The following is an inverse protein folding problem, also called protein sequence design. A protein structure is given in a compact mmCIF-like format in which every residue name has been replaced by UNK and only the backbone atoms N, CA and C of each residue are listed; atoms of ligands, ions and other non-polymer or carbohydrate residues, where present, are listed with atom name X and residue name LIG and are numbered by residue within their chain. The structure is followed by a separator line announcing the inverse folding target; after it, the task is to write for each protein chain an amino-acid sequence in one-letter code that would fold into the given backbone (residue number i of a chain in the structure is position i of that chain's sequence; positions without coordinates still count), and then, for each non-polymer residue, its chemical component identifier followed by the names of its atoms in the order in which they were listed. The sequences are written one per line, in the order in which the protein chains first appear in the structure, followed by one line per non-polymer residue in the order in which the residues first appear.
data_IF_707899934374
#
_entry.id   IF_707899934374
#
_cell.length_a   1.000
_cell.length_b   1.000
_cell.length_c   1.000
_cell.angle_alpha   90.00
_cell.angle_beta   90.00
_cell.angle_gamma   90.00
#
_symmetry.space_group_name_H-M   'P 1'
#
loop_
_entity.id
_entity.type
_entity.pdbx_description
1 polymer ?
#
# COMPACT_ATOMS: atom_id res chain seq x y z
N UNK A 1 12.37 -37.93 29.74
CA UNK A 1 11.97 -36.84 28.36
C UNK A 1 12.11 -35.17 28.90
N UNK A 2 12.95 -34.94 28.40
CA UNK A 2 13.40 -33.37 27.94
C UNK A 2 12.20 -32.42 27.74
N UNK A 3 12.15 -31.77 28.80
CA UNK A 3 10.68 -30.70 28.26
C UNK A 3 11.66 -29.45 28.11
N UNK A 4 11.76 -28.91 26.96
CA UNK A 4 12.32 -27.36 26.76
C UNK A 4 11.44 -26.58 27.01
N UNK A 5 11.76 -25.53 28.03
CA UNK A 5 10.91 -24.37 28.96
C UNK A 5 11.38 -23.22 27.58
N UNK A 6 10.51 -22.32 26.98
CA UNK A 6 10.66 -21.12 26.43
C UNK A 6 11.44 -20.34 27.36
N UNK A 7 12.78 -19.53 26.89
CA UNK A 7 13.12 -18.68 27.71
C UNK A 7 12.17 -17.45 27.78
N UNK A 8 11.52 -17.14 27.27
CA UNK A 8 10.69 -15.98 27.25
C UNK A 8 9.04 -16.05 27.21
N UNK A 9 8.93 -15.24 28.05
CA UNK A 9 7.01 -14.88 28.34
C UNK A 9 6.41 -15.00 27.17
N UNK A 10 5.11 -15.40 27.23
CA UNK A 10 4.20 -15.12 26.41
C UNK A 10 4.03 -13.82 25.94
N UNK A 11 3.86 -13.71 24.52
CA UNK A 11 4.19 -12.33 24.25
C UNK A 11 5.02 -11.60 23.42
N UNK A 12 6.16 -12.49 24.53
CA UNK A 12 7.46 -11.90 23.93
C UNK A 12 8.39 -12.76 22.87
N UNK A 13 8.97 -11.86 22.10
CA UNK A 13 10.10 -12.69 21.29
C UNK A 13 10.84 -13.73 21.50
N UNK A 14 11.19 -14.84 21.75
CA UNK A 14 12.65 -15.51 21.36
C UNK A 14 14.17 -15.07 21.65
N UNK A 15 14.93 -15.26 22.56
CA UNK A 15 15.89 -14.49 22.69
C UNK A 15 17.08 -14.94 21.16
N UNK A 16 17.87 -13.83 21.32
CA UNK A 16 18.14 -12.48 21.65
C UNK A 16 16.77 -11.73 21.58
N UNK A 17 16.16 -10.89 22.48
CA UNK A 17 15.17 -10.14 22.31
C UNK A 17 15.35 -8.51 21.87
N UNK A 18 14.93 -7.78 20.67
CA UNK A 18 15.28 -6.56 20.69
C UNK A 18 13.65 -5.94 20.32
N UNK A 19 13.80 -4.42 20.59
CA UNK A 19 13.08 -4.31 19.98
C UNK A 19 12.29 -3.78 18.72
N UNK A 20 13.04 -4.24 17.57
CA UNK A 20 12.54 -4.92 16.51
C UNK A 20 11.76 -6.31 16.40
N UNK A 21 12.14 -6.82 17.19
CA UNK A 21 11.47 -8.73 16.87
C UNK A 21 10.18 -8.15 16.61
N UNK A 22 10.15 -9.13 15.80
CA UNK A 22 8.51 -9.35 14.95
C UNK A 22 7.81 -10.98 15.14
N UNK A 23 8.45 -11.52 16.01
CA UNK A 23 7.82 -12.87 16.38
C UNK A 23 7.49 -12.73 17.93
N UNK A 24 6.06 -13.79 18.19
CA UNK A 24 6.15 -13.54 19.54
C UNK A 24 5.96 -15.38 19.83
N UNK A 25 6.96 -15.45 20.89
CA UNK A 25 6.45 -16.83 22.30
C UNK A 25 5.02 -17.00 22.31
N UNK A 26 4.37 -18.16 21.91
CA UNK A 26 3.08 -18.99 22.38
C UNK A 26 2.95 -19.98 23.18
N UNK A 27 2.88 -20.17 24.59
CA UNK A 27 3.22 -21.58 25.77
C UNK A 27 1.38 -22.22 24.53
N UNK A 28 1.92 -23.00 24.05
CA UNK A 28 1.11 -23.73 23.47
C UNK A 28 0.07 -23.91 22.78
N UNK A 29 -0.74 -24.99 21.74
CA UNK A 29 -1.71 -24.46 20.65
C UNK A 29 -2.91 -23.89 21.46
N UNK A 30 -3.33 -24.01 23.05
CA UNK A 30 -4.70 -24.12 23.75
C UNK A 30 -4.48 -21.87 23.74
N UNK A 31 -3.29 -21.60 23.84
CA UNK A 31 -3.26 -20.56 23.87
C UNK A 31 -3.75 -19.76 22.16
N UNK A 32 -3.54 -20.53 21.01
CA UNK A 32 -3.71 -19.79 19.75
C UNK A 32 -5.24 -20.34 19.43
N UNK A 33 -6.05 -21.22 20.18
CA UNK A 33 -7.33 -21.74 19.84
C UNK A 33 -7.90 -20.83 20.82
N UNK A 34 -7.59 -20.03 21.51
CA UNK A 34 -8.63 -19.06 22.46
C UNK A 34 -8.52 -17.80 21.66
N UNK A 35 -6.84 -17.30 20.59
CA UNK A 35 -7.35 -16.01 20.27
C UNK A 35 -7.94 -16.77 19.08
N UNK A 36 -7.59 -17.47 18.37
CA UNK A 36 -8.64 -18.06 17.34
C UNK A 36 -10.40 -17.85 17.89
N UNK A 37 -10.48 -18.11 18.88
CA UNK A 37 -11.99 -18.43 18.90
C UNK A 37 -12.22 -17.12 19.60
N UNK A 38 -11.64 -16.27 19.44
CA UNK A 38 -11.91 -14.21 19.90
C UNK A 38 -11.35 -14.05 21.14
N UNK A 39 -10.77 -14.73 21.93
CA UNK A 39 -10.24 -14.23 23.40
C UNK A 39 -9.48 -13.15 22.95
N UNK A 40 -9.35 -12.01 23.01
CA UNK A 40 -8.94 -10.43 23.12
C UNK A 40 -7.92 -10.24 24.61
N UNK A 41 -8.24 -10.63 25.36
CA UNK A 41 -7.42 -11.14 26.37
C UNK A 41 -6.12 -10.99 26.91
N UNK A 42 -6.07 -12.37 25.65
CA UNK A 42 -4.80 -12.75 25.20
C UNK A 42 -3.66 -12.01 24.30
N UNK A 43 -4.17 -11.17 23.71
CA UNK A 43 -3.68 -10.12 22.61
C UNK A 43 -3.02 -8.83 23.60
N UNK A 44 -3.68 -8.66 24.47
CA UNK A 44 -3.40 -7.60 25.21
C UNK A 44 -1.79 -7.64 26.19
N UNK A 45 -1.42 -9.19 26.23
CA UNK A 45 -0.17 -9.29 26.55
C UNK A 45 0.69 -9.43 25.54
N UNK A 46 0.20 -9.13 24.20
CA UNK A 46 1.50 -9.14 23.36
C UNK A 46 2.34 -8.18 23.03
N UNK A 47 3.70 -8.45 23.04
CA UNK A 47 4.65 -7.25 23.16
C UNK A 47 5.55 -7.00 22.20
N UNK A 48 6.03 -8.52 21.47
CA UNK A 48 6.39 -8.54 20.13
C UNK A 48 5.72 -8.91 19.07
N UNK A 49 5.20 -8.60 17.97
CA UNK A 49 4.42 -9.57 16.95
C UNK A 49 4.89 -8.57 15.67
N UNK A 50 4.55 -9.15 14.27
CA UNK A 50 4.30 -8.90 12.96
C UNK A 50 3.62 -7.15 13.02
N UNK A 51 4.52 -6.08 12.66
CA UNK A 51 4.23 -4.57 13.05
C UNK A 51 2.71 -4.51 11.97
N UNK A 52 2.76 -5.40 11.11
CA UNK A 52 1.59 -5.11 10.39
C UNK A 52 0.16 -5.49 10.94
N UNK A 53 0.15 -6.07 12.01
CA UNK A 53 -1.41 -6.47 12.30
C UNK A 53 -1.38 -5.24 13.87
N UNK A 54 -0.86 -4.35 14.54
CA UNK A 54 -1.04 -3.57 15.12
C UNK A 54 0.37 -2.76 15.06
N UNK A 55 0.10 -1.02 15.53
CA UNK A 55 1.36 -0.60 15.84
C UNK A 55 2.11 -1.03 17.41
N UNK A 56 3.06 -0.73 17.13
CA UNK A 56 3.90 -1.92 18.03
C UNK A 56 5.35 -1.13 18.78
N UNK A 57 5.58 -1.27 19.64
CA UNK A 57 7.13 -0.55 20.53
C UNK A 57 6.91 1.14 20.15
N UNK A 58 8.01 1.44 19.74
CA UNK A 58 8.60 2.88 19.10
C UNK A 58 7.19 3.30 18.01
N UNK A 59 6.50 2.87 17.35
CA UNK A 59 5.32 3.30 16.43
C UNK A 59 3.99 3.21 17.33
N UNK A 60 3.66 2.12 18.38
CA UNK A 60 2.90 2.60 19.44
C UNK A 60 3.13 3.73 20.99
N UNK A 61 4.40 4.07 21.15
CA UNK A 61 4.62 4.97 21.95
C UNK A 61 4.65 6.68 21.22
N UNK A 62 5.12 6.65 19.36
CA UNK A 62 5.13 7.82 18.94
C UNK A 62 3.48 8.01 19.05
N UNK A 63 2.70 7.11 18.52
CA UNK A 63 0.84 6.96 18.01
C UNK A 63 0.54 7.51 19.94
N UNK A 64 0.65 7.30 20.98
CA UNK A 64 0.50 7.73 22.08
C UNK A 64 0.76 9.34 22.55
N UNK A 65 2.05 9.76 22.18
CA UNK A 65 2.44 10.77 22.34
C UNK A 65 1.79 11.81 21.19
N UNK A 66 1.39 11.81 20.21
CA UNK A 66 0.80 12.46 19.25
C UNK A 66 -0.66 12.52 19.98
N UNK A 67 -1.13 11.55 20.55
CA UNK A 67 -2.90 11.11 20.64
C UNK A 67 -2.57 12.71 22.48
N UNK A 68 -1.54 12.06 23.11
CA UNK A 68 -1.62 13.34 23.81
C UNK A 68 -1.61 14.88 23.48
N UNK A 69 -0.74 14.99 22.13
CA UNK A 69 -0.50 16.57 21.52
C UNK A 69 -2.28 16.98 21.71
N UNK A 70 -2.62 15.90 20.62
CA UNK A 70 -4.17 16.42 20.25
C UNK A 70 -5.14 16.75 21.30
N UNK A 71 -5.44 16.30 22.44
CA UNK A 71 -5.62 16.41 23.49
C UNK A 71 -7.04 14.99 23.37
N UNK A 72 -6.50 14.09 22.86
CA UNK A 72 -6.61 12.65 22.65
C UNK A 72 -6.48 11.33 23.52
N UNK A 73 -6.25 11.86 24.67
CA UNK A 73 -5.29 10.30 25.35
C UNK A 73 -5.92 9.15 25.34
N UNK A 74 -5.59 8.17 25.66
CA UNK A 74 -6.74 6.94 25.77
C UNK A 74 -7.17 6.27 24.52
N UNK A 75 -7.15 7.32 23.23
CA UNK A 75 -7.25 7.07 22.12
C UNK A 75 -6.19 6.01 21.13
N UNK A 76 -6.29 4.99 20.79
CA UNK A 76 -5.41 4.38 19.53
C UNK A 76 -5.39 5.53 18.30
N UNK A 77 -4.18 5.54 18.14
CA UNK A 77 -3.63 6.38 17.25
C UNK A 77 -3.12 5.27 16.26
N UNK A 78 -3.12 5.91 15.02
CA UNK A 78 -2.60 4.82 13.78
C UNK A 78 -1.89 5.79 13.25
N UNK A 79 -0.26 6.15 12.82
CA UNK A 79 0.69 7.06 12.17
C UNK A 79 1.07 6.61 11.31
N UNK A 80 0.93 7.17 10.00
CA UNK A 80 1.20 7.21 9.03
C UNK A 80 1.84 8.39 7.67
N UNK A 81 2.81 7.55 7.19
CA UNK A 81 3.30 8.95 5.93
C UNK A 81 2.76 9.02 4.76
N UNK A 82 1.58 8.27 4.55
CA UNK A 82 1.03 8.79 2.96
C UNK A 82 -0.45 9.19 3.53
N UNK A 83 -1.09 10.23 3.17
CA UNK A 83 -2.05 11.21 3.31
C UNK A 83 -3.35 10.31 2.45
N UNK A 84 -2.89 9.23 1.86
CA UNK A 84 -3.93 8.75 0.98
C UNK A 84 -4.83 7.69 2.65
N UNK A 85 -4.58 7.38 3.61
CA UNK A 85 -5.08 6.98 4.75
C UNK A 85 -6.12 7.70 5.17
N UNK A 86 -6.25 8.86 5.51
CA UNK A 86 -7.53 9.71 5.68
C UNK A 86 -8.78 9.14 4.92
N UNK A 87 -8.80 9.36 3.53
CA UNK A 87 -9.96 9.29 2.72
C UNK A 87 -10.46 7.61 2.62
N UNK A 88 -8.96 7.04 3.02
CA UNK A 88 -9.25 5.29 2.70
C UNK A 88 -10.16 5.06 3.99
N UNK A 89 -9.11 5.43 5.37
CA UNK A 89 -9.69 4.84 6.39
C UNK A 89 -11.37 5.50 6.69
N UNK A 90 -11.77 6.68 6.15
CA UNK A 90 -13.06 6.97 6.40
C UNK A 90 -14.32 6.22 5.77
N UNK A 91 -13.64 6.03 4.27
CA UNK A 91 -14.90 4.77 3.46
C UNK A 91 -14.76 3.50 4.16
N UNK A 92 -13.51 3.02 4.24
CA UNK A 92 -13.04 1.68 4.99
C UNK A 92 -14.37 1.24 6.64
N UNK A 93 -14.21 2.30 7.54
CA UNK A 93 -15.11 2.12 8.49
C UNK A 93 -16.80 2.22 8.67
N UNK A 94 -16.84 2.45 7.32
CA UNK A 94 -18.13 2.58 6.34
C UNK A 94 -19.28 1.47 5.72
N UNK A 95 -18.09 1.08 5.22
CA UNK A 95 -18.35 -0.41 4.32
C UNK A 95 -18.93 -1.68 5.22
N UNK A 96 -19.90 -2.11 4.67
CA UNK A 96 -21.26 -3.13 4.86
C UNK A 96 -20.86 -4.46 5.31
N UNK A 97 -19.46 -4.49 4.43
CA UNK A 97 -18.34 -5.82 4.83
C UNK A 97 -17.61 -5.72 6.11
N UNK A 98 -18.00 -4.68 7.00
CA UNK A 98 -17.70 -4.91 8.53
C UNK A 98 -18.53 -4.88 9.12
N UNK A 99 -19.78 -5.40 9.10
CA UNK A 99 -20.32 -6.19 9.44
C UNK A 99 -21.32 -5.47 10.94
N UNK A 100 -21.39 -6.12 11.85
CA UNK A 100 -21.69 -5.39 13.53
C UNK A 100 -20.57 -4.64 13.58
N UNK A 101 -19.24 -4.34 13.02
CA UNK A 101 -18.11 -3.14 13.44
C UNK A 101 -17.90 -2.21 11.97
N UNK A 102 -19.56 -1.74 11.53
CA UNK A 102 -19.65 -0.31 10.86
C UNK A 102 -19.49 0.22 11.43
N UNK A 103 -19.00 1.75 11.39
CA UNK A 103 -18.78 3.16 12.03
C UNK A 103 -19.28 4.03 11.70
N UNK A 104 -19.82 5.02 12.07
CA UNK A 104 -20.14 6.22 11.44
C UNK A 104 -18.53 6.96 11.12
N UNK A 105 -18.39 8.21 10.02
CA UNK A 105 -17.10 8.44 9.88
C UNK A 105 -17.04 9.41 11.18
N UNK A 106 -17.59 9.91 11.78
CA UNK A 106 -17.17 10.61 12.93
C UNK A 106 -17.18 10.08 14.02
N UNK A 107 -17.01 8.64 13.98
CA UNK A 107 -16.24 7.85 15.21
C UNK A 107 -14.50 7.81 14.82
N UNK A 108 -13.80 8.07 13.63
CA UNK A 108 -13.00 8.54 13.85
C UNK A 108 -11.99 9.62 14.07
N UNK A 109 -11.07 10.32 14.05
CA UNK A 109 -10.25 11.40 14.33
C UNK A 109 -9.19 11.48 13.45
N UNK A 110 -9.29 12.38 12.31
CA UNK A 110 -8.39 12.45 11.33
C UNK A 110 -7.81 13.88 12.23
N UNK A 111 -5.90 13.38 12.07
CA UNK A 111 -5.06 14.56 12.44
C UNK A 111 -4.14 14.60 11.56
N UNK A 112 -3.46 15.57 11.31
CA UNK A 112 -2.03 15.70 10.99
C UNK A 112 -1.19 16.47 11.74
N UNK A 113 0.28 15.75 11.78
CA UNK A 113 1.48 16.32 13.08
C UNK A 113 2.76 16.13 11.89
N UNK A 114 3.11 17.01 12.66
CA UNK A 114 4.72 17.58 12.07
C UNK A 114 5.19 17.48 13.05
N UNK A 115 6.45 16.42 12.48
CA UNK A 115 7.36 15.94 13.74
C UNK A 115 8.79 15.72 13.17
N UNK A 116 9.67 15.99 13.47
CA UNK A 116 11.08 15.80 12.99
C UNK A 116 11.16 15.91 11.83
N UNK A 117 10.06 17.31 11.28
CA UNK A 117 10.45 17.75 9.75
C UNK A 117 9.70 16.76 8.72
N UNK A 118 9.22 15.63 9.65
CA UNK A 118 8.21 14.58 8.75
C UNK A 118 6.53 14.76 9.28
N UNK A 119 5.80 14.91 8.09
CA UNK A 119 4.23 15.38 8.30
C UNK A 119 3.62 13.79 8.39
N UNK A 120 2.85 13.55 9.49
CA UNK A 120 2.31 12.17 9.32
C UNK A 120 0.54 12.73 9.64
N UNK A 121 0.30 11.76 8.79
CA UNK A 121 -1.59 11.77 8.71
C UNK A 121 -1.74 10.20 9.87
N UNK A 122 -3.08 10.90 10.72
CA UNK A 122 -3.17 9.93 12.21
C UNK A 122 -4.86 9.46 12.15
N UNK A 123 -4.60 8.73 12.18
CA UNK A 123 -6.32 7.81 12.58
C UNK A 123 -6.25 7.65 13.96
N UNK A 124 -7.46 8.53 14.67
CA UNK A 124 -7.32 8.27 16.24
C UNK A 124 -8.73 7.37 16.18
N UNK A 125 -9.29 6.73 17.04
CA UNK A 125 -10.20 6.04 17.36
C UNK A 125 -10.51 5.55 19.06
N UNK A 126 -11.85 5.30 19.23
CA UNK A 126 -11.64 4.63 20.77
C UNK A 126 -11.47 3.34 20.97
N UNK A 127 -10.58 2.79 21.67
CA UNK A 127 -10.41 1.24 21.55
C UNK A 127 -11.77 0.58 21.71
N UNK A 128 -12.61 0.49 21.94
CA UNK A 128 -14.13 -0.10 21.83
C UNK A 128 -14.16 -0.35 19.89
N UNK A 129 -13.38 0.05 19.01
CA UNK A 129 -14.09 0.25 17.71
C UNK A 129 -12.93 -0.30 16.87
N UNK A 130 -11.47 -0.89 17.68
CA UNK A 130 -10.26 -1.55 17.10
C UNK A 130 -10.95 -2.74 15.76
N UNK A 131 -12.35 -3.60 16.19
CA UNK A 131 -12.36 -4.57 14.86
C UNK A 131 -12.59 -3.80 13.76
N UNK A 132 -13.17 -2.52 13.90
CA UNK A 132 -13.80 -1.48 12.44
C UNK A 132 -12.36 -0.76 11.93
N UNK A 133 -11.34 -0.92 12.89
CA UNK A 133 -10.66 0.37 12.12
C UNK A 133 -9.35 -0.02 11.89
N UNK A 134 -8.95 -0.85 12.94
CA UNK A 134 -7.33 -1.54 12.96
C UNK A 134 -7.45 -2.09 11.90
N UNK A 135 -8.14 -2.51 10.38
CA UNK A 135 -7.83 -3.15 9.18
C UNK A 135 -7.40 -2.24 8.39
N UNK A 136 -7.47 -0.77 8.87
CA UNK A 136 -6.80 -0.21 8.00
C UNK A 136 -5.06 0.31 8.30
N UNK A 137 -4.82 -0.39 9.36
CA UNK A 137 -3.62 -0.35 9.60
C UNK A 137 -3.03 -1.20 9.06
N UNK A 138 -3.61 -2.20 8.64
CA UNK A 138 -3.09 -3.98 8.49
C UNK A 138 -3.53 -4.21 6.97
N UNK A 139 -4.11 -3.69 6.21
CA UNK A 139 -4.92 -3.96 4.86
C UNK A 139 -4.19 -3.57 4.10
N UNK A 140 -3.42 -2.08 4.15
CA UNK A 140 -2.42 -1.77 2.91
C UNK A 140 -1.34 -1.82 3.46
N UNK A 141 -1.12 -2.23 4.60
CA UNK A 141 0.41 -2.17 5.24
C UNK A 141 1.05 -1.14 4.83
N UNK A 142 0.47 0.28 4.97
CA UNK A 142 1.65 1.54 4.99
C UNK A 142 1.61 1.79 6.00
N UNK A 143 1.36 1.26 6.94
CA UNK A 143 1.62 2.26 8.55
C UNK A 143 3.29 2.26 8.61
N UNK A 144 3.66 3.32 9.86
CA UNK A 144 4.70 3.60 10.09
C UNK A 144 5.90 2.52 10.92
N UNK A 145 7.21 2.07 10.44
CA UNK A 145 7.89 1.44 10.84
C UNK A 145 8.19 1.74 12.30
N UNK A 146 8.14 0.35 13.10
CA UNK A 146 9.18 0.35 14.10
C UNK A 146 10.04 1.42 14.68
N UNK A 147 11.08 1.09 13.21
CA UNK A 147 12.50 2.55 13.28
C UNK A 147 12.19 3.86 12.55
N UNK A 148 11.20 3.92 11.70
CA UNK A 148 10.36 5.00 11.56
C UNK A 148 10.23 5.83 12.82
N UNK A 149 9.32 4.93 13.78
CA UNK A 149 8.48 5.48 15.16
C UNK A 149 10.04 5.68 15.89
N UNK A 150 10.98 5.31 16.21
CA UNK A 150 12.24 5.52 17.00
C UNK A 150 12.76 6.74 16.89
N UNK A 151 12.98 6.86 15.55
CA UNK A 151 13.31 8.06 14.96
C UNK A 151 12.64 9.22 15.16
N UNK A 152 11.16 9.29 14.84
CA UNK A 152 10.44 10.44 15.17
C UNK A 152 10.61 10.62 16.49
N UNK A 153 10.25 9.63 17.14
CA UNK A 153 10.29 9.87 19.08
C UNK A 153 11.58 10.31 19.63
N UNK A 154 12.82 10.74 18.98
CA UNK A 154 13.75 11.66 19.52
C UNK A 154 13.34 13.38 19.38
N UNK A 155 12.45 13.46 18.65
CA UNK A 155 12.04 14.82 17.64
C UNK A 155 10.55 14.89 18.26
N UNK A 156 9.85 14.71 18.87
CA UNK A 156 8.85 14.43 19.73
C UNK A 156 8.82 15.79 20.29
N UNK A 157 9.44 16.51 21.10
CA UNK A 157 9.78 17.66 21.71
C UNK A 157 9.14 18.48 20.65
N UNK A 158 9.41 18.50 18.93
CA UNK A 158 8.99 19.62 18.34
C UNK A 158 7.75 19.18 17.42
N UNK A 159 7.11 18.26 18.01
CA UNK A 159 5.46 18.13 17.37
C UNK A 159 4.62 19.29 17.11
N UNK A 160 3.76 19.48 15.88
CA UNK A 160 2.91 20.29 15.92
C UNK A 160 2.04 19.95 15.27
N UNK A 161 0.88 20.31 15.55
CA UNK A 161 -0.28 19.64 14.63
C UNK A 161 -0.73 20.88 13.99
N UNK A 162 -0.92 20.08 12.50
CA UNK A 162 -1.17 20.73 11.06
C UNK A 162 -2.65 20.77 10.66
N UNK A 163 -3.22 22.13 10.90
CA UNK A 163 -4.93 22.10 11.21
C UNK A 163 -5.23 21.69 9.15
N UNK A 164 -6.17 20.76 9.75
CA UNK A 164 -7.08 19.62 8.46
C UNK A 164 -7.98 20.87 7.89
N UNK A 165 -8.52 21.12 6.92
CA UNK A 165 -9.51 21.38 6.09
C UNK A 165 -11.45 21.24 7.08
N UNK A 166 -12.00 21.89 7.50
CA UNK A 166 -13.08 21.54 8.40
C UNK A 166 -14.01 21.41 7.35
N UNK A 167 -14.19 20.15 7.45
CA UNK A 167 -15.46 19.91 6.86
C UNK A 167 -15.97 19.55 5.50
N UNK A 168 -17.32 19.57 4.86
CA UNK A 168 -17.60 19.62 3.57
C UNK A 168 -17.41 18.93 2.12
N UNK A 169 -17.35 19.66 1.24
CA UNK A 169 -16.48 18.45 0.08
C UNK A 169 -14.77 18.33 0.23
N UNK A 170 -14.46 18.99 1.24
CA UNK A 170 -13.07 19.17 1.64
C UNK A 170 -12.68 18.20 2.66
N UNK A 171 -13.54 17.42 3.41
CA UNK A 171 -12.78 16.91 4.14
C UNK A 171 -12.12 15.64 4.03
N UNK A 172 -11.75 15.11 2.86
CA UNK A 172 -10.81 14.19 2.26
C UNK A 172 -9.71 14.81 1.44
N UNK A 173 -9.69 15.97 1.75
CA UNK A 173 -8.31 16.95 1.11
C UNK A 173 -7.41 16.82 2.28
N UNK A 174 -6.34 15.91 1.77
CA UNK A 174 -4.62 16.34 2.85
C UNK A 174 -4.26 17.32 2.85
N UNK A 175 -3.27 18.13 3.82
CA UNK A 175 -2.15 18.47 3.30
C UNK A 175 -1.25 17.83 2.55
N UNK A 176 -0.81 18.62 1.74
CA UNK A 176 0.90 17.61 0.96
C UNK A 176 1.57 17.30 2.41
N UNK A 177 1.99 15.46 1.84
CA UNK A 177 3.28 15.22 2.75
C UNK A 177 4.41 15.22 2.32
N UNK A 178 5.34 15.63 3.40
CA UNK A 178 6.86 15.91 3.13
C UNK A 178 7.50 15.17 2.38
N UNK A 179 7.14 13.40 2.40
CA UNK A 179 7.81 12.71 2.01
C UNK A 179 9.19 12.37 2.95
N UNK A 180 9.61 11.26 2.77
CA UNK A 180 11.39 11.09 3.05
C UNK A 180 12.21 11.18 2.25
N UNK A 181 12.95 11.93 1.79
CA UNK A 181 13.48 11.78 0.19
C UNK A 181 14.69 10.53 0.69
N UNK A 182 14.43 9.85 -1.07
CA UNK A 182 15.53 9.16 -1.42
C UNK A 182 17.03 9.60 -0.74
N UNK A 183 17.65 8.38 -0.55
CA UNK A 183 19.44 8.80 -0.70
C UNK A 183 20.00 7.89 -1.02
N UNK A 184 20.87 7.48 -1.05
CA UNK A 184 22.42 6.71 -1.37
C UNK A 184 21.69 5.16 -1.05
N UNK A 185 21.36 5.14 0.28
CA UNK A 185 20.97 3.45 0.64
C UNK A 185 19.39 2.96 -0.59
N UNK A 186 18.57 3.64 -0.85
CA UNK A 186 17.34 3.70 -1.43
C UNK A 186 17.95 3.20 -2.75
N UNK A 187 19.01 4.35 -3.43
CA UNK A 187 19.89 3.48 -4.78
C UNK A 187 20.59 2.73 -4.62
N UNK A 188 21.03 1.61 -3.83
CA UNK A 188 22.05 0.69 -3.50
C UNK A 188 21.07 0.00 -3.30
N UNK A 189 19.89 0.14 -2.56
CA UNK A 189 19.06 -1.25 -2.74
C UNK A 189 18.48 -1.79 -3.89
N UNK A 190 17.93 -0.61 -5.07
CA UNK A 190 17.68 -1.02 -6.00
C UNK A 190 18.24 -1.86 -7.20
N UNK A 191 19.64 -1.06 -7.51
CA UNK A 191 20.96 -1.59 -7.35
C UNK A 191 21.09 -3.34 -7.37
N UNK A 192 21.42 -3.58 -6.01
CA UNK A 192 21.15 -4.65 -5.42
C UNK A 192 19.76 -5.45 -6.04
N UNK A 193 18.68 -4.89 -6.10
CA UNK A 193 17.19 -5.86 -6.44
C UNK A 193 17.13 -6.33 -8.12
N UNK A 194 18.02 -5.15 -9.24
CA UNK A 194 18.39 -5.64 -9.95
C UNK A 194 19.47 -6.47 -10.27
N UNK A 195 20.45 -6.34 -9.75
CA UNK A 195 21.50 -7.82 -9.71
C UNK A 195 20.66 -8.64 -9.51
N UNK A 196 20.21 -8.65 -8.13
CA UNK A 196 19.20 -10.62 -8.10
C UNK A 196 18.81 -11.36 -9.13
N UNK A 197 18.20 -10.12 -10.31
CA UNK A 197 17.21 -10.44 -11.10
C UNK A 197 18.31 -11.20 -12.42
N UNK A 198 19.70 -10.84 -11.99
CA UNK A 198 20.35 -11.62 -13.12
C UNK A 198 21.21 -13.17 -12.56
N UNK A 199 20.82 -13.39 -11.52
CA UNK A 199 21.08 -14.53 -10.64
C UNK A 199 20.66 -16.27 -11.72
N UNK A 200 19.61 -16.02 -12.42
CA UNK A 200 19.08 -17.22 -12.63
C UNK A 200 17.68 -17.36 -13.93
N UNK A 201 18.29 -15.57 -14.84
CA UNK A 201 17.21 -15.43 -15.59
C UNK A 201 16.87 -16.22 -16.93
N UNK A 202 15.60 -16.43 -17.10
CA UNK A 202 15.42 -17.53 -18.56
C UNK A 202 15.57 -16.95 -19.53
N UNK A 203 15.35 -15.21 -19.20
CA UNK A 203 16.04 -14.44 -20.70
C UNK A 203 16.57 -13.76 -20.79
N UNK A 204 18.12 -13.94 -20.21
CA UNK A 204 19.30 -12.86 -20.04
C UNK A 204 19.00 -11.29 -20.51
N UNK A 205 18.26 -11.67 -21.54
CA UNK A 205 19.04 -10.27 -22.62
C UNK A 205 17.69 -9.68 -22.11
N UNK A 206 16.49 -9.88 -22.11
CA UNK A 206 15.38 -8.95 -21.28
C UNK A 206 15.64 -8.82 -19.53
N UNK A 207 16.38 -9.44 -19.20
CA UNK A 207 16.97 -8.74 -17.67
C UNK A 207 18.19 -8.17 -17.85
N UNK A 208 18.85 -7.87 -18.62
CA UNK A 208 19.49 -6.45 -19.21
C UNK A 208 19.17 -5.33 -19.84
N UNK A 209 17.65 -5.70 -19.72
CA UNK A 209 17.44 -3.69 -20.09
C UNK A 209 16.50 -3.42 -18.66
N UNK A 210 16.55 -3.97 -17.38
CA UNK A 210 16.04 -3.76 -16.01
C UNK A 210 16.92 -2.71 -15.58
N UNK A 211 16.39 -1.51 -15.23
CA UNK A 211 17.91 -0.34 -14.60
C UNK A 211 17.33 -0.23 -13.42
N UNK A 212 18.13 0.02 -12.02
CA UNK A 212 17.56 0.57 -10.89
C UNK A 212 16.14 1.57 -10.70
N UNK A 213 15.88 2.46 -11.96
CA UNK A 213 14.46 3.33 -12.13
C UNK A 213 13.23 2.44 -12.44
N UNK A 214 13.79 1.34 -12.68
CA UNK A 214 12.34 0.28 -12.80
C UNK A 214 12.10 -0.65 -10.93
N UNK A 215 12.56 -0.07 -10.55
CA UNK A 215 12.01 -0.71 -8.84
C UNK A 215 11.93 0.45 -7.82
N UNK A 216 10.76 0.01 -7.13
CA UNK A 216 9.87 1.27 -6.48
C UNK A 216 10.17 0.40 -5.24
N UNK A 217 10.21 1.30 -4.09
CA UNK A 217 10.42 0.40 -3.27
C UNK A 217 9.30 0.69 -2.11
N UNK A 218 8.47 -0.12 -1.34
CA UNK A 218 7.73 -0.09 -0.34
C UNK A 218 7.93 -0.72 1.04
N UNK A 219 7.21 -0.03 2.29
CA UNK A 219 7.24 -0.38 3.25
C UNK A 219 6.96 -2.21 3.82
N UNK A 220 6.32 -2.24 3.08
CA UNK A 220 5.86 -3.58 2.85
C UNK A 220 5.47 -4.57 1.68
N UNK A 221 5.33 -5.58 1.54
CA UNK A 221 4.19 -5.99 0.34
C UNK A 221 3.09 -5.60 0.22
N UNK A 222 2.41 -5.49 1.34
CA UNK A 222 1.25 -5.28 1.10
C UNK A 222 0.75 -3.78 0.70
N UNK A 223 1.84 -2.88 0.72
CA UNK A 223 2.38 -1.65 0.15
C UNK A 223 2.28 -1.66 -1.08
N UNK A 224 3.12 -3.06 -1.49
CA UNK A 224 3.44 -2.74 -2.72
C UNK A 224 1.83 -2.96 -3.49
N UNK A 225 1.57 -4.26 -3.19
CA UNK A 225 -0.04 -4.73 -4.01
C UNK A 225 -0.64 -3.80 -3.95
N UNK A 226 -0.98 -3.00 -2.41
CA UNK A 226 -2.00 -2.07 -2.65
C UNK A 226 -1.72 -0.68 -3.69
N UNK A 227 -0.77 -0.06 -3.54
CA UNK A 227 -0.26 1.21 -4.59
C UNK A 227 -0.27 0.33 -5.64
N UNK A 228 0.07 -0.77 -6.52
CA UNK A 228 0.27 -1.34 -7.89
C UNK A 228 -1.19 -1.73 -8.04
N UNK A 229 -2.02 -2.18 -7.62
CA UNK A 229 -3.11 -2.40 -7.94
C UNK A 229 -4.27 -1.92 -8.26
N UNK A 230 -4.28 -0.93 -7.30
CA UNK A 230 -4.87 0.49 -7.18
C UNK A 230 -4.37 1.55 -8.32
N UNK A 231 -3.34 1.43 -8.86
CA UNK A 231 -2.64 2.32 -10.03
C UNK A 231 -3.11 1.69 -11.25
N UNK A 232 -2.69 0.42 -11.43
CA UNK A 232 -3.33 -0.61 -12.68
C UNK A 232 -4.68 -0.37 -12.53
N UNK A 233 -5.60 -0.34 -11.42
CA UNK A 233 -6.93 0.27 -11.95
C UNK A 233 -7.17 1.39 -12.11
N UNK A 234 -6.45 2.27 -11.83
CA UNK A 234 -6.67 3.75 -12.60
C UNK A 234 -6.29 3.66 -13.90
N UNK A 235 -5.32 3.03 -14.65
CA UNK A 235 -4.23 3.16 -15.80
C UNK A 235 -5.32 2.29 -16.51
N UNK A 236 -5.83 0.98 -16.54
CA UNK A 236 -6.99 0.51 -16.78
C UNK A 236 -7.87 0.09 -15.93
N UNK A 237 -9.37 0.45 -16.56
CA UNK A 237 -10.25 -0.07 -15.68
C UNK A 237 -10.69 -1.21 -16.22
N UNK A 238 -11.64 -1.85 -14.93
CA UNK A 238 -11.94 -3.34 -15.13
C UNK A 238 -11.60 -3.87 -14.33
N UNK A 239 -12.38 -5.45 -14.51
CA UNK A 239 -12.37 -6.57 -13.56
C UNK A 239 -10.87 -7.06 -13.25
N UNK A 240 -10.63 -7.18 -12.08
CA UNK A 240 -9.25 -7.92 -10.97
C UNK A 240 -9.12 -9.11 -11.31
N UNK A 241 -8.64 -9.75 -12.12
CA UNK A 241 -8.33 -11.38 -11.82
C UNK A 241 -7.67 -11.58 -10.99
N UNK A 242 -7.80 -12.84 -9.94
CA UNK A 242 -7.15 -13.84 -8.98
C UNK A 242 -6.53 -15.28 -9.54
N UNK A 243 -5.47 -15.89 -10.26
CA UNK A 243 -5.03 -16.87 -10.33
C UNK A 243 -4.38 -17.76 -9.22
N UNK A 244 -4.88 -18.92 -9.02
CA UNK A 244 -4.67 -19.79 -7.58
C UNK A 244 -4.85 -19.18 -6.45
N UNK A 245 -3.65 -19.16 -5.22
CA UNK A 245 -4.08 -18.73 -4.07
C UNK A 245 -2.95 -17.49 -3.50
N UNK A 246 -3.44 -16.33 -3.53
CA UNK A 246 -2.84 -15.09 -3.32
C UNK A 246 -2.78 -15.06 -1.72
N UNK A 247 -1.73 -14.30 -1.01
CA UNK A 247 -1.99 -13.87 0.57
C UNK A 247 -3.26 -13.66 0.46
N UNK A 248 -3.91 -13.93 1.58
CA UNK A 248 -5.05 -13.58 2.45
C UNK A 248 -5.04 -12.28 2.31
N UNK A 249 -4.37 -11.06 3.02
CA UNK A 249 -4.80 -9.92 2.64
C UNK A 249 -5.03 -9.34 1.55
N UNK A 250 -4.32 -9.66 0.55
CA UNK A 250 -4.71 -9.08 -0.54
C UNK A 250 -6.34 -9.79 -1.23
N UNK A 251 -6.94 -10.67 -0.67
CA UNK A 251 -8.22 -10.86 -0.69
C UNK A 251 -9.04 -9.65 -0.20
N UNK A 252 -8.64 -8.89 1.11
CA UNK A 252 -9.53 -7.77 1.78
C UNK A 252 -9.20 -6.32 1.04
N UNK A 253 -7.82 -6.15 0.40
CA UNK A 253 -7.50 -5.35 -0.40
C UNK A 253 -8.47 -5.34 -1.49
N UNK A 254 -8.79 -6.40 -2.66
CA UNK A 254 -9.99 -6.56 -3.56
C UNK A 254 -11.14 -6.67 -3.24
N UNK A 255 -11.61 -7.04 -1.91
CA UNK A 255 -12.91 -6.54 -1.44
C UNK A 255 -13.49 -5.16 -1.32
N UNK A 256 -12.43 -4.33 -1.13
CA UNK A 256 -12.46 -2.76 -0.93
C UNK A 256 -11.93 -2.00 -2.24
N UNK A 257 -10.86 -2.23 -2.78
CA UNK A 257 -10.57 -1.91 -3.70
C UNK A 257 -10.54 -2.45 -5.22
N UNK A 258 -12.15 -2.96 -5.62
CA UNK A 258 -12.38 -3.44 -7.11
C UNK A 258 -13.50 -2.95 -7.20
N UNK A 259 -13.80 -1.69 -7.88
CA UNK A 259 -14.88 -0.99 -8.14
C UNK A 259 -15.34 -1.58 -9.01
N UNK A 260 -14.92 -2.55 -9.82
CA UNK A 260 -15.30 -3.28 -11.28
C UNK A 260 -15.05 -4.95 -11.27
N UNK A 261 -15.06 -4.82 -9.76
CA UNK A 261 -15.17 -6.32 -9.25
C UNK A 261 -13.72 -7.19 -9.54
N UNK A 262 -14.21 -8.47 -8.84
CA UNK A 262 -13.14 -9.49 -9.24
C UNK A 262 -13.44 -10.65 -9.45
N UNK A 263 -12.21 -11.11 -10.11
CA UNK A 263 -12.55 -12.59 -10.11
C UNK A 263 -11.82 -13.89 -10.08
N UNK A 264 -11.86 -14.85 -9.46
CA UNK A 264 -10.99 -15.68 -9.00
C UNK A 264 -11.43 -17.26 -9.63
N UNK A 265 -9.54 -17.84 -10.14
CA UNK A 265 -9.74 -18.81 -10.41
C UNK A 265 -8.79 -19.63 -9.56
N UNK A 266 -9.34 -20.65 -9.11
CA UNK A 266 -8.50 -21.18 -7.65
C UNK A 266 -7.81 -22.37 -8.07
N UNK A 267 -7.91 -22.94 -9.68
CA UNK A 267 -7.00 -23.83 -10.27
C UNK A 267 -6.30 -23.25 -11.50
N UNK A 268 -4.99 -23.73 -10.71
CA UNK A 268 -4.05 -23.06 -12.42
C UNK A 268 -3.31 -24.40 -12.79
N UNK A 269 -3.95 -25.29 -13.18
CA UNK A 269 -3.64 -27.14 -14.03
C UNK A 269 -4.07 -26.14 -15.60
N UNK A 270 -3.88 -27.23 -16.08
CA UNK A 270 -4.11 -26.92 -17.67
C UNK A 270 -5.66 -26.73 -17.47
N UNK A 271 -6.48 -27.59 -17.16
CA UNK A 271 -7.58 -26.87 -17.01
C UNK A 271 -8.12 -25.72 -16.96
N UNK A 272 -7.78 -25.49 -16.00
CA UNK A 272 -8.11 -24.09 -14.79
C UNK A 272 -7.87 -22.90 -15.38
N UNK A 273 -6.51 -23.06 -16.35
CA UNK A 273 -6.03 -21.97 -17.48
C UNK A 273 -6.85 -22.03 -18.58
N UNK A 274 -7.36 -23.12 -19.08
CA UNK A 274 -8.31 -23.19 -20.09
C UNK A 274 -9.75 -22.61 -19.70
N UNK A 275 -9.99 -22.78 -18.68
CA UNK A 275 -11.36 -22.64 -18.61
C UNK A 275 -11.02 -20.47 -18.02
N UNK A 276 -9.76 -20.17 -17.58
CA UNK A 276 -9.56 -18.31 -17.30
C UNK A 276 -9.21 -17.48 -18.94
N UNK A 277 -9.20 -18.88 -19.76
CA UNK A 277 -9.10 -17.75 -21.39
C UNK A 277 -10.28 -18.35 -22.26
N UNK A 278 -11.16 -19.11 -22.08
CA UNK A 278 -12.17 -19.28 -22.26
C UNK A 278 -12.86 -18.32 -21.45
N UNK A 279 -12.90 -17.28 -20.34
CA UNK A 279 -13.82 -16.33 -19.67
C UNK A 279 -12.74 -15.17 -20.04
N UNK A 280 -11.69 -14.80 -20.63
CA UNK A 280 -11.27 -14.02 -21.21
C UNK A 280 -11.89 -14.07 -22.59
N UNK A 281 -12.41 -14.58 -23.62
CA UNK A 281 -13.00 -14.69 -24.81
C UNK A 281 -14.68 -14.18 -24.33
N UNK A 282 -15.44 -14.53 -23.48
CA UNK A 282 -16.56 -13.95 -23.17
C UNK A 282 -16.29 -12.97 -22.62
N UNK A 283 -16.02 -12.10 -21.62
CA UNK A 283 -15.13 -10.76 -21.25
C UNK A 283 -14.99 -9.48 -22.51
N UNK A 284 -14.54 -10.22 -23.39
CA UNK A 284 -14.18 -9.59 -24.98
C UNK A 284 -15.71 -9.58 -25.71
N UNK A 285 -16.31 -10.76 -25.83
CA UNK A 285 -17.18 -10.59 -26.65
C UNK A 285 -18.62 -10.02 -25.74
N UNK A 286 -18.29 -9.61 -24.49
CA UNK A 286 -19.09 -9.06 -23.78
C UNK A 286 -18.80 -7.39 -23.90
N UNK A 287 -17.69 -7.18 -24.21
CA UNK A 287 -17.43 -5.39 -24.06
C UNK A 287 -16.84 -5.40 -22.97
N UNK A 288 -16.35 -6.17 -22.09
CA UNK A 288 -15.92 -6.25 -20.67
C UNK A 288 -14.51 -6.17 -20.33
N UNK A 289 -14.21 -5.30 -19.77
CA UNK A 289 -12.46 -5.06 -20.01
C UNK A 289 -12.29 -5.84 -18.57
N UNK A 290 -10.67 -6.63 -18.47
CA UNK A 290 -10.43 -6.93 -17.75
C UNK A 290 -8.87 -6.02 -17.19
N UNK A 291 -8.28 -5.56 -16.09
CA UNK A 291 -7.89 -5.29 -15.47
C UNK A 291 -6.31 -5.43 -15.32
N UNK A 292 -6.11 -6.20 -14.58
CA UNK A 292 -4.81 -7.17 -14.46
C UNK A 292 -5.05 -8.08 -13.40
N UNK A 293 -3.78 -9.15 -13.95
CA UNK A 293 -4.24 -10.42 -12.88
C UNK A 293 -3.33 -10.34 -11.94
N UNK A 294 -3.99 -10.71 -10.59
CA UNK A 294 -2.80 -10.98 -9.79
C UNK A 294 -2.29 -12.81 -9.47
N UNK A 295 -1.18 -13.15 -8.90
CA UNK A 295 -0.54 -14.82 -8.99
C UNK A 295 0.47 -13.99 -7.97
N UNK A 296 0.28 -15.34 -6.69
CA UNK A 296 1.47 -15.61 -6.30
C UNK A 296 2.45 -16.65 -6.75
N UNK A 297 3.48 -16.99 -6.96
CA UNK A 297 4.33 -17.58 -7.13
C UNK A 297 5.55 -18.24 -6.10
N UNK A 298 6.06 -19.34 -5.91
CA UNK A 298 4.56 -20.42 -5.74
C UNK A 298 3.58 -19.89 -5.02
N UNK A 299 2.38 -20.10 -4.70
CA UNK A 299 1.47 -19.96 -4.14
C UNK A 299 1.64 -20.51 -2.88
N UNK A 300 0.76 -19.94 -1.88
CA UNK A 300 0.78 -20.05 -0.31
C UNK A 300 -1.40 -20.22 -0.12
N UNK A 301 -1.09 -21.67 0.31
CA UNK A 301 -0.19 -22.39 0.95
C UNK A 301 0.09 -23.86 0.49
N UNK A 302 -0.12 -23.87 -1.09
CA UNK A 302 -0.63 -24.51 -1.79
C UNK A 302 0.79 -25.17 -2.72
N UNK A 303 1.83 -24.30 -2.64
CA UNK A 303 2.75 -24.24 -3.33
C UNK A 303 2.74 -24.57 -5.24
N UNK A 304 1.35 -24.37 -5.70
CA UNK A 304 1.36 -24.73 -7.15
C UNK A 304 2.11 -23.08 -7.64
N UNK A 305 2.02 -23.54 -8.84
CA UNK A 305 2.56 -22.07 -9.74
C UNK A 305 1.95 -22.60 -10.98
N UNK A 306 1.71 -21.27 -11.48
CA UNK A 306 0.98 -20.88 -12.47
C UNK A 306 1.89 -21.13 -13.98
N UNK A 307 1.58 -21.52 -14.79
CA UNK A 307 2.27 -21.21 -15.89
C UNK A 307 2.33 -20.13 -16.53
N UNK A 308 2.89 -19.32 -15.95
CA UNK A 308 3.44 -18.06 -16.36
C UNK A 308 3.80 -17.55 -17.76
N UNK A 309 4.67 -18.91 -18.77
CA UNK A 309 4.69 -18.58 -19.82
C UNK A 309 3.40 -18.15 -20.72
N UNK A 310 2.64 -19.18 -20.38
CA UNK A 310 1.12 -19.17 -21.05
C UNK A 310 0.67 -17.82 -20.58
N UNK A 311 0.28 -17.46 -19.17
CA UNK A 311 -0.29 -16.12 -19.04
C UNK A 311 0.53 -15.14 -19.91
N UNK A 312 1.97 -14.89 -19.90
CA UNK A 312 2.61 -13.88 -20.98
C UNK A 312 2.02 -13.77 -22.26
N UNK A 313 1.77 -15.01 -23.13
CA UNK A 313 1.07 -15.12 -24.14
C UNK A 313 0.03 -14.38 -24.28
N UNK A 314 -1.19 -14.12 -23.33
CA UNK A 314 -2.23 -13.67 -23.35
C UNK A 314 -2.17 -12.07 -22.89
N UNK A 315 -1.02 -11.59 -21.94
CA UNK A 315 -0.97 -10.16 -22.33
C UNK A 315 -0.20 -9.45 -23.37
N UNK A 316 0.54 -10.10 -24.32
CA UNK A 316 1.00 -9.79 -25.14
C UNK A 316 -0.42 -9.06 -26.14
N UNK A 317 0.38 -7.96 -27.35
CA UNK A 317 -1.28 -7.81 -27.98
C UNK A 317 -1.03 -8.78 -28.70
N UNK A 318 -1.64 -10.02 -29.00
CA UNK A 318 -2.01 -9.71 -30.73
C UNK A 318 -2.40 -8.62 -31.38
N UNK A 319 -0.99 -9.06 -31.92
CA UNK A 319 -1.59 -7.85 -33.41
C UNK A 319 -1.99 -8.35 -34.22
N UNK A 320 -3.79 -7.97 -33.62
CA UNK A 320 -4.79 -8.01 -34.57
C UNK A 320 -4.19 -7.64 -35.71
N UNK A 321 -3.89 -7.84 -36.73
CA UNK A 321 -4.33 -7.70 -38.70
C UNK A 321 -5.88 -7.58 -38.40
N UNK A 322 -6.54 -6.49 -37.99
CA UNK A 322 -7.55 -5.94 -38.21
C UNK A 322 -7.88 -4.38 -38.82
N UNK A 323 -7.50 -4.31 -39.85
CA UNK A 323 -8.30 -2.98 -40.37
C UNK A 323 -9.53 -2.14 -40.01
N UNK A 324 -8.96 -1.57 -38.95
CA UNK A 324 -10.34 -0.76 -38.95
C UNK A 324 -9.72 1.13 -38.68
N UNK A 325 -10.13 1.28 -40.05
CA UNK A 325 -9.97 3.00 -39.73
C UNK A 325 -10.59 3.60 -39.05
N UNK A 326 -9.75 4.02 -37.84
CA UNK A 326 -10.36 5.45 -37.12
C UNK A 326 -10.41 6.34 -38.11
N UNK A 327 -11.92 6.63 -38.63
CA UNK A 327 -12.48 7.79 -39.72
C UNK A 327 -12.71 8.72 -38.33
N UNK A 328 -11.67 10.20 -38.60
CA UNK A 328 -11.95 10.87 -38.02
C UNK A 328 -13.53 11.74 -38.08
N UNK A 329 -14.54 11.87 -37.52
CA UNK A 329 -15.79 13.14 -37.88
C UNK A 329 -15.74 13.86 -37.75
N UNK A 330 -15.09 14.94 -38.53
CA UNK A 330 -15.12 15.95 -39.00
C UNK A 330 -16.85 16.23 -39.03
N UNK A 331 -17.10 17.05 -38.17
CA UNK A 331 -18.39 18.07 -38.23
C UNK A 331 -18.47 19.64 -38.55
N UNK A 332 -18.57 19.53 -39.79
CA UNK A 332 -18.47 20.88 -41.07
C UNK A 332 -20.01 20.95 -40.55
N UNK A 333 -21.08 21.98 -40.87
CA UNK A 333 -21.03 23.59 -41.10
C UNK A 333 -22.24 23.46 -40.25
N UNK A 334 -22.62 25.01 -39.58
CA UNK A 334 -22.92 26.50 -40.13
C UNK A 334 -22.79 27.78 -39.51
N UNK A 335 -22.50 28.61 -39.96
CA UNK A 335 -22.60 29.98 -39.43
C UNK A 335 -23.56 30.97 -39.28
N UNK A 336 -23.43 31.94 -38.47
CA UNK A 336 -24.17 33.31 -38.34
C UNK A 336 -25.54 32.72 -37.42
N UNK A 337 -25.17 33.67 -35.73
CA UNK A 337 -26.11 35.24 -35.71
C UNK A 337 -25.66 35.34 -34.40
N UNK A 338 -25.07 36.89 -33.81
CA UNK A 338 -25.33 37.82 -33.04
C UNK A 338 -25.05 37.43 -31.63
N UNK A 339 -23.79 38.12 -30.82
CA UNK A 339 -24.21 39.30 -29.85
C UNK A 339 -23.93 39.04 -28.55
N UNK A 340 -22.81 39.39 -28.58
CA UNK A 340 -21.99 40.34 -27.36
C UNK A 340 -22.15 39.82 -25.42
N UNK A 341 -20.94 39.80 -25.56
CA UNK A 341 -19.97 40.68 -24.24
C UNK A 341 -18.79 39.18 -23.59
N UNK A 342 -17.52 39.84 -23.82
CA UNK A 342 -16.97 40.65 -22.81
C UNK A 342 -16.58 39.78 -21.47
N UNK A 343 -15.39 39.45 -20.76
CA UNK A 343 -14.41 39.66 -20.92
C UNK A 343 -13.14 38.86 -20.21
N UNK A 344 -11.73 39.00 -21.03
CA UNK A 344 -10.69 38.58 -19.66
C UNK A 344 -11.54 37.29 -18.55
N UNK A 345 -9.81 36.70 -18.42
CA UNK A 345 -8.46 36.87 -18.94
C UNK A 345 -7.64 35.43 -18.99
N UNK A 346 -6.19 35.70 -19.96
CA UNK A 346 -5.15 34.88 -20.15
C UNK A 346 -4.13 34.83 -18.84
N UNK A 347 -3.58 33.97 -18.62
CA UNK A 347 -2.06 33.49 -18.07
C UNK A 347 -1.94 32.18 -18.58
N UNK A 348 -0.80 32.91 -19.13
CA UNK A 348 0.34 31.56 -19.71
C UNK A 348 1.17 31.33 -18.61
N UNK A 349 1.38 30.00 -18.29
CA UNK A 349 2.16 29.44 -17.66
C UNK A 349 3.47 29.17 -18.37
N UNK A 350 4.74 30.33 -17.40
CA UNK A 350 5.94 30.30 -18.03
C UNK A 350 6.94 29.23 -17.30
N UNK A 351 7.48 28.58 -18.13
CA UNK A 351 8.34 27.26 -17.03
C UNK A 351 9.34 28.30 -16.90
N UNK A 352 10.41 28.62 -15.68
CA UNK A 352 11.26 28.73 -15.66
C UNK A 352 12.56 27.54 -15.17
N UNK A 353 13.54 27.58 -15.55
CA UNK A 353 14.58 26.59 -14.87
C UNK A 353 15.59 27.85 -13.98
N UNK A 354 15.79 27.12 -13.22
CA UNK A 354 17.63 27.62 -12.83
C UNK A 354 18.07 26.50 -13.18
N UNK A 355 19.54 26.63 -14.29
CA UNK A 355 20.66 27.28 -13.77
C UNK A 355 21.53 26.60 -13.05
N UNK A 356 22.76 26.11 -13.79
CA UNK A 356 24.19 25.35 -14.06
C UNK A 356 24.83 26.31 -12.78
N UNK A 357 25.67 25.07 -11.88
CA UNK A 357 25.77 25.14 -11.12
C UNK A 357 27.83 25.04 -11.51
N UNK A 358 28.50 26.16 -11.71
CA UNK A 358 30.04 25.69 -11.99
C UNK A 358 30.61 24.92 -11.18
N UNK A 359 31.42 24.13 -11.34
CA UNK A 359 32.93 23.59 -10.78
C UNK A 359 33.59 24.18 -10.14
N UNK A 360 33.86 24.09 -9.02
CA UNK A 360 35.31 24.24 -8.43
C UNK A 360 35.72 23.78 -7.79
N UNK A 361 36.78 23.35 -8.04
CA UNK A 361 38.37 22.07 -7.56
C UNK A 361 38.28 22.75 -5.97
N UNK A 362 38.17 21.37 -5.37
CA UNK A 362 38.90 21.31 -4.04
C UNK A 362 39.97 20.15 -4.08
N UNK A 363 41.38 20.61 -3.78
CA UNK A 363 42.80 19.35 -3.66
C UNK A 363 42.50 18.26 -3.22
N UNK A 364 42.97 17.31 -3.53
CA UNK A 364 43.56 15.83 -3.03
C UNK A 364 44.58 16.38 -1.99
N UNK A 365 43.96 15.73 -0.59
CA UNK A 365 44.48 15.24 0.82
C UNK A 365 45.53 13.86 0.33
N UNK A 366 46.42 13.84 0.42
CA UNK A 366 47.04 12.31 0.28
C UNK A 366 47.06 11.62 1.99
N UNK A 367 47.12 10.51 1.79
CA UNK A 367 47.40 9.43 3.08
C UNK A 367 48.77 9.94 3.77
N UNK A 368 48.16 9.62 5.06
CA UNK A 368 49.13 9.29 6.34
C UNK A 368 48.31 8.31 7.30
#
# INVERSE_FOLDING_TARGET
MVVLKPQSDFGHAPPPQTPYSIITNLPGWDQARSIRDGDMSALSRIVHIYPRFAPTQFAAELGQAIAQLVGMEGSVALPYLNPDMGPYTRRHVTLAQRKEHVMTPDAISLRCVDVGGHRLFVVLYDPKHMLGAMATWSNPGIGLSIRAGEQLLKHVATMQEVELPIGGADADVMPAPTWTPEGPAHQGLRERIVELLHRAPLDPARVATCAPGDVYLYPTGMAAVFHTSNALVRFRPGTIVVLGVVFHNTYHHLIEESPHGWKHFGRVDEEGIDAFESWLDQETQNGRDVSHVLVEVPGNPTLDTVDVARIKKLVSPSVVHGQHSLSRRQKKTDPAAHSRRNMASSSSLTILSPASATSTSLPRRTCS
#
